data_IF_707528162373
#
_entry.id   IF_707528162373
#
_cell.length_a   1.000
_cell.length_b   1.000
_cell.length_c   1.000
_cell.angle_alpha   90.00
_cell.angle_beta   90.00
_cell.angle_gamma   90.00
#
_symmetry.space_group_name_H-M   'P 1'
#
loop_
_entity.id
_entity.type
_entity.pdbx_description
1 polymer ?
#
# COMPACT_ATOMS: atom_id res chain seq x y z
N UNK A 1 -14.95 30.21 23.23
CA UNK A 1 -15.60 29.65 22.05
C UNK A 1 -14.18 28.64 22.24
N UNK A 2 -14.51 26.77 22.92
CA UNK A 2 -12.93 26.44 23.40
C UNK A 2 -12.73 25.64 21.90
N UNK A 3 -11.35 26.23 21.86
CA UNK A 3 -10.71 25.68 20.30
C UNK A 3 -11.22 23.65 20.67
N UNK A 4 -11.97 23.30 19.91
CA UNK A 4 -11.82 22.04 19.79
C UNK A 4 -10.87 21.36 19.48
N UNK A 5 -9.88 20.87 20.27
CA UNK A 5 -8.74 19.99 19.78
C UNK A 5 -8.99 18.95 18.59
N UNK A 6 -8.47 18.94 17.21
CA UNK A 6 -8.86 18.15 16.02
C UNK A 6 -7.49 17.33 15.34
N UNK A 7 -7.78 16.57 14.73
CA UNK A 7 -7.11 15.81 13.82
C UNK A 7 -6.16 16.64 12.99
N UNK A 8 -5.41 16.68 12.19
CA UNK A 8 -4.54 17.59 11.54
C UNK A 8 -4.03 16.50 10.48
N UNK A 9 -4.36 15.88 9.58
CA UNK A 9 -4.12 14.64 8.35
C UNK A 9 -3.05 15.86 7.83
N UNK A 10 -1.57 15.45 8.19
CA UNK A 10 -0.57 15.88 7.62
C UNK A 10 -0.22 15.26 5.68
N UNK A 11 -0.41 16.36 4.74
CA UNK A 11 -0.54 15.25 3.99
C UNK A 11 1.40 15.79 3.01
N UNK A 12 2.08 17.14 3.65
CA UNK A 12 2.86 17.80 3.08
C UNK A 12 4.12 17.12 3.14
N UNK A 13 4.30 15.64 3.29
CA UNK A 13 5.62 14.37 3.17
C UNK A 13 5.15 13.90 1.82
N UNK A 14 4.02 13.87 1.20
CA UNK A 14 3.89 13.21 -0.27
C UNK A 14 4.01 14.68 -1.15
N UNK A 15 4.44 13.82 -2.20
CA UNK A 15 4.93 14.44 -3.59
C UNK A 15 3.44 15.05 -4.19
N UNK A 16 2.90 14.01 -4.29
CA UNK A 16 1.42 14.16 -4.96
C UNK A 16 0.08 13.57 -4.12
N UNK A 17 -0.91 13.49 -3.43
CA UNK A 17 -2.16 13.13 -2.71
C UNK A 17 -2.27 11.38 -3.45
N UNK A 18 -1.86 11.49 -4.80
CA UNK A 18 -3.26 10.09 -5.89
C UNK A 18 -2.40 8.61 -5.27
N UNK A 19 -1.27 8.61 -4.58
CA UNK A 19 -1.16 7.16 -3.75
C UNK A 19 -1.52 7.34 -2.43
N UNK A 20 -2.07 7.83 -2.34
CA UNK A 20 -2.65 8.33 -0.49
C UNK A 20 -3.81 8.87 -0.32
N UNK A 21 -4.75 9.12 -1.67
CA UNK A 21 -6.41 9.54 -1.00
C UNK A 21 -7.14 8.80 -0.52
N UNK A 22 -6.84 7.24 -1.30
CA UNK A 22 -7.75 6.32 -0.35
C UNK A 22 -7.62 6.25 1.15
N UNK A 23 -6.32 6.03 1.95
CA UNK A 23 -6.41 6.61 3.25
C UNK A 23 -6.34 7.65 4.02
N UNK A 24 -6.61 8.98 3.30
CA UNK A 24 -6.90 10.35 3.54
C UNK A 24 -8.96 10.28 3.97
N UNK A 25 -9.54 9.58 2.10
CA UNK A 25 -11.26 9.56 2.47
C UNK A 25 -11.24 8.35 3.90
N UNK A 26 -10.65 7.55 3.88
CA UNK A 26 -10.77 6.00 4.68
C UNK A 26 -10.70 6.90 6.07
N UNK A 27 -9.60 7.68 6.85
CA UNK A 27 -9.17 7.78 8.06
C UNK A 27 -10.65 9.79 8.23
N UNK A 28 -10.73 10.17 7.03
CA UNK A 28 -11.39 11.32 7.61
C UNK A 28 -13.42 10.52 7.67
N UNK A 29 -13.71 9.51 6.80
CA UNK A 29 -14.94 8.97 7.32
C UNK A 29 -15.18 8.17 8.35
N UNK A 30 -14.09 7.71 8.77
CA UNK A 30 -14.05 6.93 10.30
C UNK A 30 -14.13 7.77 10.88
N UNK A 31 -13.32 8.55 11.36
CA UNK A 31 -13.08 9.64 12.48
C UNK A 31 -14.71 10.76 12.19
N UNK A 32 -14.91 11.23 11.20
CA UNK A 32 -15.93 11.91 11.27
C UNK A 32 -17.25 11.46 11.72
N UNK A 33 -17.43 10.25 10.74
CA UNK A 33 -18.99 9.39 11.38
C UNK A 33 -19.13 8.98 12.96
N UNK A 34 -17.43 9.75 13.60
CA UNK A 34 -17.38 9.32 15.15
C UNK A 34 -17.68 10.39 15.42
N UNK A 35 -17.75 11.49 15.23
CA UNK A 35 -17.85 13.41 15.50
C UNK A 35 -15.99 13.70 15.88
N UNK A 36 -15.39 13.08 15.23
CA UNK A 36 -13.76 13.69 15.25
C UNK A 36 -13.40 14.97 14.07
N UNK A 37 -13.39 16.10 14.46
CA UNK A 37 -12.98 16.87 13.31
C UNK A 37 -11.36 16.09 13.01
N UNK A 38 -11.74 16.29 11.36
CA UNK A 38 -10.20 15.84 10.56
C UNK A 38 -10.48 17.03 9.60
N UNK A 39 -9.07 17.69 9.79
CA UNK A 39 -8.88 18.30 8.84
C UNK A 39 -7.49 17.93 8.20
N UNK A 40 -7.50 18.35 6.84
CA UNK A 40 -6.11 18.09 5.74
C UNK A 40 -5.45 19.11 5.71
N UNK A 41 -4.23 19.01 6.16
CA UNK A 41 -3.17 20.05 5.80
C UNK A 41 -2.05 19.84 5.05
N UNK A 42 -1.16 20.60 4.40
CA UNK A 42 -0.31 20.90 4.09
C UNK A 42 1.37 21.36 5.18
N UNK A 43 0.44 21.63 6.20
CA UNK A 43 1.54 22.01 7.13
C UNK A 43 1.08 20.92 8.60
N UNK A 44 2.17 20.69 9.36
CA UNK A 44 1.92 20.30 10.79
C UNK A 44 1.37 21.23 11.76
N UNK A 45 0.59 21.13 12.69
CA UNK A 45 -0.34 22.00 13.73
C UNK A 45 0.34 21.44 15.19
N UNK A 46 1.01 22.36 15.92
CA UNK A 46 0.84 22.38 16.87
C UNK A 46 0.20 22.32 18.31
N UNK A 47 -1.41 22.78 17.95
CA UNK A 47 -2.45 22.24 18.85
C UNK A 47 -3.46 21.74 18.50
N UNK A 48 -2.93 20.76 17.52
CA UNK A 48 -3.82 19.10 16.82
C UNK A 48 -2.69 18.20 17.21
N UNK A 49 -3.93 17.14 16.86
CA UNK A 49 -2.77 15.85 16.54
C UNK A 49 -3.08 15.56 15.29
N UNK A 50 -1.52 14.92 14.83
CA UNK A 50 -0.77 15.25 13.81
C UNK A 50 -0.97 13.86 13.27
N UNK A 51 -1.71 13.74 12.24
CA UNK A 51 -1.47 11.65 11.40
C UNK A 51 -0.72 12.28 10.12
N UNK A 52 0.04 11.21 10.34
CA UNK A 52 1.14 11.71 9.59
C UNK A 52 1.06 10.14 8.23
N UNK A 53 0.51 9.71 7.38
CA UNK A 53 0.90 8.75 6.16
C UNK A 53 2.46 8.52 6.12
N UNK A 54 2.67 7.45 6.12
CA UNK A 54 4.15 7.24 5.45
C UNK A 54 4.71 6.93 4.17
N UNK A 55 5.75 7.97 4.14
CA UNK A 55 6.14 8.37 2.61
C UNK A 55 7.51 7.84 2.92
N UNK A 56 8.25 8.73 3.90
CA UNK A 56 9.54 8.70 4.33
C UNK A 56 10.89 8.72 3.72
N UNK A 57 10.53 8.87 2.68
CA UNK A 57 11.99 8.75 1.55
C UNK A 57 12.49 10.59 1.34
N UNK A 58 11.53 11.38 1.60
CA UNK A 58 12.28 12.73 2.02
C UNK A 58 12.73 13.49 2.89
N UNK A 59 13.98 13.32 2.59
CA UNK A 59 15.23 13.96 3.94
C UNK A 59 14.53 15.26 4.07
N UNK A 60 14.08 16.19 3.20
CA UNK A 60 14.04 17.60 4.21
C UNK A 60 12.36 17.52 5.14
N UNK A 61 11.31 16.66 4.33
CA UNK A 61 10.16 16.72 5.16
C UNK A 61 10.48 16.00 6.80
N UNK A 62 11.25 14.56 6.52
CA UNK A 62 11.60 14.03 7.58
C UNK A 62 12.00 14.69 8.70
N UNK A 63 13.45 15.63 8.25
CA UNK A 63 14.02 16.41 9.15
C UNK A 63 12.78 17.54 9.86
N UNK A 64 11.77 17.62 8.83
CA UNK A 64 10.54 19.00 9.47
C UNK A 64 9.83 18.33 10.33
N UNK A 65 9.13 16.94 9.96
CA UNK A 65 8.69 16.69 10.88
C UNK A 65 9.21 16.30 12.65
N UNK A 66 10.83 15.78 12.94
CA UNK A 66 11.72 15.59 13.90
C UNK A 66 12.00 17.23 14.56
N UNK A 67 12.24 18.08 13.62
CA UNK A 67 12.31 19.38 14.40
C UNK A 67 11.41 20.17 14.70
N UNK A 68 10.11 19.97 14.23
CA UNK A 68 8.38 20.47 14.71
C UNK A 68 8.37 19.63 16.06
N UNK A 69 8.82 17.98 15.65
CA UNK A 69 8.23 17.10 17.24
C UNK A 69 9.11 17.39 18.79
N UNK A 70 10.46 18.49 17.74
CA UNK A 70 11.63 18.93 19.07
C UNK A 70 11.04 20.07 19.98
N UNK A 71 10.86 21.12 18.59
CA UNK A 71 10.02 22.40 18.81
C UNK A 71 8.50 21.92 19.59
N UNK A 72 7.75 21.37 19.50
CA UNK A 72 6.54 21.22 19.84
C UNK A 72 5.98 19.49 20.40
N UNK A 73 7.34 19.67 21.81
CA UNK A 73 6.99 18.19 22.50
C UNK A 73 5.26 17.42 23.11
N UNK A 74 4.65 19.26 23.22
CA UNK A 74 3.42 18.61 23.71
C UNK A 74 2.77 17.94 22.62
N UNK A 75 2.80 18.40 21.33
CA UNK A 75 2.15 18.05 20.25
C UNK A 75 2.07 16.70 20.15
N UNK A 76 1.35 16.11 19.84
CA UNK A 76 1.05 14.38 18.89
C UNK A 76 1.22 14.11 17.84
N UNK A 77 1.51 13.08 17.47
CA UNK A 77 2.24 12.65 16.00
C UNK A 77 1.67 11.01 16.36
N UNK A 78 0.45 11.23 15.34
CA UNK A 78 0.43 9.29 14.58
C UNK A 78 0.67 8.96 13.68
N UNK A 79 1.28 8.26 13.64
CA UNK A 79 1.40 7.55 12.25
C UNK A 79 1.13 6.21 11.70
N UNK A 80 0.56 6.51 9.85
CA UNK A 80 -0.35 5.73 9.67
C UNK A 80 0.67 4.43 8.83
N UNK A 81 1.17 3.72 9.33
CA UNK A 81 1.64 3.02 8.51
C UNK A 81 1.11 1.59 7.23
N UNK A 82 1.53 1.86 6.17
CA UNK A 82 0.83 1.10 5.16
C UNK A 82 1.73 -0.03 4.42
N UNK A 83 3.00 0.11 4.87
CA UNK A 83 3.83 -0.89 4.32
C UNK A 83 4.36 -2.23 4.68
N UNK A 84 4.48 -3.20 3.79
CA UNK A 84 4.53 -4.50 4.81
C UNK A 84 6.47 -4.58 5.22
N UNK A 85 7.02 -5.11 5.97
CA UNK A 85 8.20 -5.34 6.52
C UNK A 85 8.55 -7.11 6.18
N UNK A 86 9.57 -6.66 5.31
CA UNK A 86 9.56 -8.15 4.24
C UNK A 86 11.32 -8.73 4.67
N UNK A 87 11.64 -9.73 5.38
CA UNK A 87 12.75 -9.86 5.24
C UNK A 87 12.97 -11.12 4.24
N UNK A 88 14.41 -10.78 3.60
CA UNK A 88 14.43 -11.78 2.80
C UNK A 88 15.76 -11.41 2.01
N UNK A 89 16.65 -13.01 1.89
CA UNK A 89 17.64 -13.40 1.91
C UNK A 89 18.80 -11.98 2.18
N UNK A 90 18.13 -12.11 4.10
CA UNK A 90 18.98 -11.58 5.14
C UNK A 90 19.13 -10.06 4.86
N UNK A 91 18.25 -9.59 4.31
CA UNK A 91 18.52 -8.15 4.42
C UNK A 91 16.53 -7.48 4.54
N UNK A 92 16.70 -6.61 4.86
CA UNK A 92 15.11 -6.08 5.24
C UNK A 92 14.79 -4.78 4.66
N UNK A 93 13.89 -4.72 3.85
CA UNK A 93 12.75 -3.39 3.24
C UNK A 93 11.76 -3.63 3.01
N UNK A 94 10.55 -3.10 2.73
CA UNK A 94 9.34 -2.85 2.59
C UNK A 94 9.30 -3.51 1.11
N UNK A 95 8.17 -4.29 1.16
CA UNK A 95 8.10 -5.15 -0.31
C UNK A 95 8.89 -5.76 -1.11
N UNK A 96 9.76 -6.16 -0.71
CA UNK A 96 10.87 -6.92 -1.53
C UNK A 96 10.37 -8.25 -1.39
N UNK A 97 10.83 -7.84 -3.57
CA UNK A 97 9.91 -8.98 -3.89
C UNK A 97 11.20 -10.18 -4.58
N UNK A 98 12.36 -9.14 -4.26
CA UNK A 98 13.85 -9.46 -5.10
C UNK A 98 14.21 -10.89 -4.48
N UNK A 99 14.98 -11.42 -5.84
CA UNK A 99 16.45 -12.60 -5.75
C UNK A 99 17.56 -11.69 -4.84
N UNK A 100 18.43 -12.63 -4.61
CA UNK A 100 19.67 -12.90 -4.69
C UNK A 100 20.51 -11.38 -5.12
N UNK A 101 19.94 -10.83 -5.90
CA UNK A 101 20.41 -9.40 -7.05
C UNK A 101 20.02 -8.26 -6.77
N UNK A 102 18.61 -8.21 -5.71
CA UNK A 102 17.87 -7.61 -5.27
C UNK A 102 18.30 -7.41 -3.80
N UNK A 103 18.59 -8.24 -3.08
CA UNK A 103 19.43 -8.14 -1.63
C UNK A 103 20.92 -7.69 -1.89
N UNK A 104 21.52 -7.63 -2.66
CA UNK A 104 22.68 -7.58 -2.87
C UNK A 104 22.28 -6.02 -3.12
N UNK A 105 22.00 -5.59 -3.91
CA UNK A 105 21.72 -4.12 -4.36
C UNK A 105 20.97 -3.42 -2.75
N UNK A 106 20.03 -3.66 -2.23
CA UNK A 106 19.81 -3.37 -0.61
C UNK A 106 20.91 -3.42 0.41
N UNK A 107 21.78 -4.64 -0.11
CA UNK A 107 22.91 -4.50 1.08
C UNK A 107 23.64 -2.96 0.80
N UNK A 108 24.35 -2.43 -0.55
CA UNK A 108 25.25 -1.22 -1.03
C UNK A 108 24.37 -0.71 -0.57
N UNK A 109 23.18 -0.16 -1.14
CA UNK A 109 22.07 1.29 -0.48
C UNK A 109 22.13 1.14 0.59
N UNK A 110 21.91 0.65 1.40
CA UNK A 110 22.21 0.69 3.15
C UNK A 110 22.85 1.25 3.59
N UNK A 111 24.22 0.78 3.88
CA UNK A 111 25.45 1.17 3.43
C UNK A 111 25.65 2.59 2.84
N UNK A 112 25.49 2.89 1.79
CA UNK A 112 25.33 4.16 1.00
C UNK A 112 24.48 5.20 1.36
N UNK A 113 23.71 5.39 1.86
CA UNK A 113 22.58 6.22 2.08
C UNK A 113 22.55 5.96 3.54
N UNK A 114 22.89 5.29 4.39
CA UNK A 114 23.15 6.12 5.54
C UNK A 114 24.62 6.43 5.88
N UNK A 115 25.54 6.13 5.30
CA UNK A 115 26.77 7.11 4.92
C UNK A 115 26.43 8.57 4.86
N UNK A 116 25.68 8.79 3.29
CA UNK A 116 25.28 9.82 2.58
C UNK A 116 23.98 10.65 3.47
N UNK A 117 23.29 9.81 4.17
CA UNK A 117 22.08 10.65 5.04
C UNK A 117 22.14 10.26 6.81
N UNK A 118 22.51 10.82 7.44
CA UNK A 118 22.84 10.96 8.62
C UNK A 118 21.17 10.80 9.04
N UNK A 119 20.24 11.10 8.74
CA UNK A 119 18.60 11.10 9.09
C UNK A 119 18.20 9.49 9.12
N UNK A 120 19.08 8.41 8.47
CA UNK A 120 18.65 7.40 8.20
C UNK A 120 19.58 6.61 9.99
N UNK A 121 20.38 6.88 10.36
CA UNK A 121 20.56 6.31 11.25
C UNK A 121 22.18 5.91 10.84
N UNK A 122 23.47 5.58 12.01
CA UNK A 122 24.71 5.13 11.82
C UNK A 122 24.40 3.77 10.84
N UNK A 123 25.93 3.52 10.27
CA UNK A 123 26.17 2.49 9.77
C UNK A 123 26.49 1.35 11.12
N UNK A 124 25.58 0.15 11.17
CA UNK A 124 25.97 -1.03 11.72
C UNK A 124 27.18 -2.11 11.52
N UNK A 125 27.82 -2.60 11.87
CA UNK A 125 28.50 -3.49 11.77
C UNK A 125 28.06 -4.61 10.60
N UNK A 126 26.77 -5.30 11.32
CA UNK A 126 25.95 -5.82 10.89
C UNK A 126 25.74 -5.64 9.06
N UNK A 127 25.63 -4.26 8.84
CA UNK A 127 25.18 -3.84 7.46
C UNK A 127 26.30 -3.90 6.41
N UNK A 128 27.64 -3.54 7.07
CA UNK A 128 29.22 -3.78 6.26
C UNK A 128 29.07 -5.51 6.57
N UNK A 129 28.84 -6.49 6.92
CA UNK A 129 29.23 -7.83 6.72
C UNK A 129 28.35 -7.81 5.71
N UNK A 130 26.88 -8.12 5.87
CA UNK A 130 26.02 -8.01 4.61
C UNK A 130 26.69 -7.83 3.12
N UNK A 131 27.06 -6.15 3.29
CA UNK A 131 27.26 -5.60 2.21
C UNK A 131 28.91 -6.87 1.25
N UNK A 132 29.66 -6.89 2.51
CA UNK A 132 30.81 -7.71 2.39
C UNK A 132 30.65 -8.91 1.47
N UNK A 133 29.34 -9.75 1.75
CA UNK A 133 29.00 -11.23 1.48
C UNK A 133 28.46 -10.84 0.68
N UNK A 134 27.69 -9.77 0.00
CA UNK A 134 27.01 -9.78 -1.41
C UNK A 134 27.52 -8.92 -2.16
N UNK A 135 29.10 -8.52 -2.21
CA UNK A 135 29.87 -8.11 -2.55
C UNK A 135 30.29 -8.72 -4.05
N UNK A 136 30.67 -10.17 -4.24
CA UNK A 136 30.82 -10.90 -5.67
C UNK A 136 29.40 -10.39 -6.25
N UNK A 137 28.24 -10.79 -6.11
CA UNK A 137 26.80 -10.75 -6.54
C UNK A 137 26.69 -8.92 -7.40
N UNK A 138 27.40 -8.18 -6.38
CA UNK A 138 27.37 -6.51 -6.54
C UNK A 138 28.26 -6.93 -8.01
N UNK A 139 29.20 -7.03 -7.97
CA UNK A 139 30.80 -7.21 -8.65
C UNK A 139 29.97 -7.20 -10.28
N UNK A 140 29.53 -8.77 -10.49
CA UNK A 140 29.08 -9.18 -11.43
C UNK A 140 27.88 -8.53 -12.22
N UNK A 141 26.45 -7.75 -11.05
CA UNK A 141 25.83 -7.01 -11.55
C UNK A 141 26.37 -5.18 -11.89
N UNK A 142 27.08 -4.74 -11.49
CA UNK A 142 28.28 -3.72 -11.95
C UNK A 142 29.34 -3.94 -12.95
N UNK A 143 29.29 -4.72 -13.74
CA UNK A 143 30.87 -5.25 -14.30
C UNK A 143 29.68 -4.87 -15.90
N UNK A 144 28.40 -4.97 -16.19
CA UNK A 144 28.15 -4.40 -17.60
C UNK A 144 27.92 -2.64 -17.26
N UNK A 145 27.87 -2.10 -16.37
CA UNK A 145 28.03 -0.82 -16.21
C UNK A 145 29.51 -0.17 -16.31
N UNK A 146 30.18 -0.65 -15.62
CA UNK A 146 31.73 -0.45 -15.80
C UNK A 146 32.56 -0.62 -17.02
N UNK A 147 32.08 -1.69 -17.46
CA UNK A 147 32.49 -1.95 -19.31
C UNK A 147 31.78 -1.26 -20.14
N UNK A 148 30.92 -0.66 -20.21
CA UNK A 148 30.01 0.45 -20.67
C UNK A 148 30.58 2.13 -20.82
N UNK A 149 31.01 2.00 -19.36
CA UNK A 149 31.66 3.63 -18.94
C UNK A 149 32.96 3.56 -19.30
N UNK A 150 34.43 2.04 -19.15
CA UNK A 150 35.60 2.11 -20.26
C UNK A 150 35.15 2.61 -21.86
N UNK A 151 34.03 1.66 -22.33
CA UNK A 151 33.98 1.86 -23.51
C UNK A 151 33.21 3.23 -24.17
N UNK A 152 33.18 3.83 -23.02
CA UNK A 152 32.68 5.40 -23.74
C UNK A 152 34.00 6.13 -24.08
N UNK A 153 34.88 5.89 -22.39
CA UNK A 153 35.85 6.59 -22.60
C UNK A 153 37.06 6.31 -23.72
N UNK A 154 36.81 5.47 -24.14
CA UNK A 154 38.26 4.85 -25.49
C UNK A 154 37.37 4.86 -26.52
N UNK A 155 35.84 4.91 -26.81
CA UNK A 155 35.18 4.75 -28.35
C UNK A 155 34.33 6.03 -28.28
N UNK A 156 34.21 6.69 -27.51
CA UNK A 156 33.31 8.38 -27.94
C UNK A 156 32.08 8.46 -28.44
N UNK A 157 31.40 6.89 -28.90
CA UNK A 157 30.55 6.91 -30.18
C UNK A 157 29.80 6.46 -29.68
N UNK A 158 29.34 5.74 -28.14
CA UNK A 158 27.98 4.76 -27.61
C UNK A 158 27.36 5.89 -27.22
N UNK A 159 26.04 5.39 -27.53
CA UNK A 159 24.97 5.73 -27.23
C UNK A 159 24.19 6.19 -25.97
N UNK A 160 23.80 7.36 -25.57
CA UNK A 160 22.76 7.19 -24.52
C UNK A 160 22.16 5.90 -23.58
N UNK A 161 22.14 5.22 -23.61
CA UNK A 161 22.07 3.77 -22.67
C UNK A 161 22.24 4.20 -21.67
N UNK A 162 21.21 5.10 -20.96
CA UNK A 162 21.18 5.16 -19.79
C UNK A 162 21.39 4.33 -18.61
N UNK A 163 22.23 4.09 -17.63
CA UNK A 163 22.78 2.95 -16.83
C UNK A 163 21.16 1.84 -16.43
N UNK A 164 21.03 0.97 -17.14
CA UNK A 164 19.98 -0.20 -17.00
C UNK A 164 20.04 -0.14 -15.52
N UNK A 165 21.10 -0.52 -14.87
CA UNK A 165 21.17 -1.11 -13.19
C UNK A 165 20.06 -0.29 -12.57
N UNK A 166 20.50 1.01 -12.77
CA UNK A 166 19.45 2.26 -11.43
C UNK A 166 18.36 2.28 -11.99
N UNK A 167 17.66 2.11 -12.95
CA UNK A 167 16.26 1.97 -13.90
C UNK A 167 16.02 0.39 -13.08
N UNK A 168 16.60 -0.63 -13.48
CA UNK A 168 15.93 -1.61 -12.61
C UNK A 168 16.12 -1.97 -11.24
N UNK A 169 16.32 -0.99 -10.46
CA UNK A 169 16.74 -1.52 -8.85
C UNK A 169 15.94 -0.57 -8.47
N UNK A 170 15.01 0.75 -9.22
CA UNK A 170 15.07 1.80 -8.56
C UNK A 170 13.76 1.86 -7.60
N UNK A 171 12.76 1.12 -8.20
CA UNK A 171 11.87 0.41 -7.12
C UNK A 171 12.70 -0.42 -5.81
N UNK A 172 13.42 -0.89 -5.74
CA UNK A 172 14.05 -2.01 -4.32
C UNK A 172 14.44 -0.98 -3.89
N UNK A 173 15.05 -0.03 -4.52
CA UNK A 173 16.08 1.16 -3.01
C UNK A 173 14.80 2.09 -2.85
N UNK A 174 14.17 2.46 -3.21
CA UNK A 174 13.15 3.54 -3.25
C UNK A 174 12.49 2.35 -1.60
N UNK A 175 11.54 1.41 -2.02
CA UNK A 175 11.21 0.83 -1.00
C UNK A 175 12.11 0.38 0.39
N UNK A 176 13.53 0.09 0.02
CA UNK A 176 14.57 0.24 0.91
C UNK A 176 14.66 2.04 1.69
N UNK A 177 14.92 2.41 1.13
CA UNK A 177 14.85 4.12 1.82
C UNK A 177 13.31 4.40 2.48
N UNK A 178 12.45 4.14 2.03
CA UNK A 178 11.51 4.20 2.93
C UNK A 178 11.45 3.57 3.90
N UNK A 179 11.62 2.25 4.10
CA UNK A 179 11.97 1.66 5.45
C UNK A 179 12.81 2.02 6.38
N UNK A 180 13.95 2.92 5.67
CA UNK A 180 14.95 3.42 6.71
C UNK A 180 14.30 4.68 7.22
N UNK A 181 13.64 5.17 6.00
CA UNK A 181 13.34 6.87 6.96
C UNK A 181 12.09 6.34 7.49
N UNK A 182 11.44 5.34 7.63
CA UNK A 182 10.18 5.15 8.85
C UNK A 182 10.52 4.97 9.92
N UNK A 183 11.84 3.79 10.01
CA UNK A 183 12.31 3.32 11.18
C UNK A 183 13.46 4.26 11.64
N UNK A 184 14.40 5.52 11.21
CA UNK A 184 14.18 6.25 11.40
C UNK A 184 13.60 7.59 12.73
N UNK A 185 12.37 7.55 11.83
CA UNK A 185 11.49 8.15 12.18
C UNK A 185 10.18 7.83 13.39
N UNK A 186 10.49 6.32 13.83
CA UNK A 186 9.55 6.03 14.58
C UNK A 186 9.43 6.45 16.20
N UNK A 187 10.80 6.88 16.87
CA UNK A 187 11.24 7.54 17.88
C UNK A 187 10.01 8.72 18.04
N UNK A 188 9.48 9.15 16.94
CA UNK A 188 8.87 10.94 17.19
C UNK A 188 7.39 10.16 17.15
N UNK A 189 7.06 9.39 16.97
CA UNK A 189 5.47 9.16 16.87
C UNK A 189 5.41 8.76 18.40
N UNK A 190 3.87 8.61 18.77
CA UNK A 190 3.22 8.70 20.10
C UNK A 190 2.34 7.83 20.25
N UNK A 191 2.15 7.25 18.56
CA UNK A 191 1.26 5.72 18.38
C UNK A 191 1.52 5.62 17.14
N UNK A 192 0.84 4.39 16.59
CA UNK A 192 0.69 4.31 15.35
C UNK A 192 -0.87 3.32 15.21
N UNK A 193 -0.73 3.80 13.84
CA UNK A 193 -2.35 2.94 12.87
C UNK A 193 -1.87 2.17 11.69
N UNK A 194 -1.91 0.86 11.97
CA UNK A 194 -2.17 0.31 10.32
C UNK A 194 -3.09 -0.08 9.38
N UNK A 195 -2.43 -0.31 8.35
CA UNK A 195 -3.53 -0.60 7.52
C UNK A 195 -4.03 -1.83 7.17
N UNK A 196 -2.76 -2.65 7.65
CA UNK A 196 -2.89 -4.25 8.03
C UNK A 196 -2.12 -4.67 9.40
N UNK A 197 -2.99 -5.29 10.13
CA UNK A 197 -2.41 -6.32 11.19
C UNK A 197 -1.02 -6.28 10.49
N UNK A 198 -0.78 -7.19 9.98
CA UNK A 198 1.06 -7.84 9.89
C UNK A 198 2.14 -6.65 9.44
N UNK A 199 1.26 -5.54 9.31
CA UNK A 199 2.51 -3.52 9.32
C UNK A 199 3.23 -3.91 10.57
N UNK A 200 1.65 -4.00 11.46
CA UNK A 200 2.55 -3.55 12.94
C UNK A 200 3.29 -4.72 13.62
N UNK A 201 2.72 -5.77 13.20
CA UNK A 201 4.07 -7.16 13.56
C UNK A 201 5.01 -7.49 12.94
N UNK A 202 5.21 -6.46 11.66
CA UNK A 202 6.35 -6.64 11.09
C UNK A 202 7.65 -5.50 11.08
N UNK A 203 6.66 -4.37 12.31
CA UNK A 203 7.59 -3.03 12.26
C UNK A 203 7.78 -3.69 13.85
N UNK A 204 7.02 -3.64 14.90
CA UNK A 204 7.20 -3.88 16.16
C UNK A 204 8.40 -5.09 16.48
N UNK A 205 8.72 -6.32 15.44
CA UNK A 205 9.62 -6.99 15.09
C UNK A 205 11.12 -6.68 15.16
N UNK A 206 10.97 -5.29 14.41
CA UNK A 206 12.61 -4.84 14.29
C UNK A 206 12.48 -3.39 14.62
N UNK A 207 11.91 -3.23 15.48
CA UNK A 207 11.56 -1.96 16.50
C UNK A 207 12.27 -2.29 17.43
N UNK A 208 13.08 -1.74 18.46
CA UNK A 208 13.76 -1.62 19.96
C UNK A 208 12.53 -0.97 20.59
N UNK A 209 11.20 -0.22 20.22
CA UNK A 209 10.95 0.91 20.54
C UNK A 209 9.49 0.46 21.03
N UNK A 210 8.77 0.06 22.15
CA UNK A 210 7.10 0.11 22.59
C UNK A 210 6.25 1.42 22.01
N UNK A 211 5.96 0.97 20.90
CA UNK A 211 4.99 1.89 19.97
C UNK A 211 3.35 1.50 20.78
N UNK A 212 2.95 2.51 21.04
CA UNK A 212 1.36 2.04 21.09
C UNK A 212 0.53 2.16 19.83
N UNK A 213 -0.04 0.89 19.64
CA UNK A 213 -1.13 0.06 18.51
C UNK A 213 -1.97 1.00 18.64
N UNK A 214 -2.89 1.68 18.38
CA UNK A 214 -3.79 2.15 17.60
C UNK A 214 -5.10 1.28 17.12
N UNK A 215 -4.58 0.44 16.73
CA UNK A 215 -5.25 -0.40 15.51
C UNK A 215 -5.42 -0.55 14.25
N UNK A 216 -5.77 -1.20 13.04
CA UNK A 216 -5.91 -1.40 11.77
C UNK A 216 -7.25 0.02 11.01
N UNK A 217 -6.86 0.30 10.31
CA UNK A 217 -7.94 1.23 9.39
C UNK A 217 -8.76 -0.09 8.41
N UNK A 218 -9.95 -0.14 8.99
CA UNK A 218 -10.77 -0.84 8.07
C UNK A 218 -11.88 0.04 7.67
N UNK A 219 -12.33 0.19 6.15
CA UNK A 219 -13.05 0.97 5.24
C UNK A 219 -14.49 -0.01 6.07
N UNK A 220 -15.05 1.00 6.08
CA UNK A 220 -16.78 1.30 6.86
C UNK A 220 -17.27 1.33 5.04
N UNK A 221 -18.11 0.12 4.79
CA UNK A 221 -18.58 0.20 3.20
C UNK A 221 -19.92 0.55 3.26
N UNK A 222 -20.87 1.24 2.77
CA UNK A 222 -22.16 1.64 2.66
C UNK A 222 -22.74 0.50 2.05
N UNK A 223 -23.71 -0.38 2.73
CA UNK A 223 -24.50 -1.72 1.42
C UNK A 223 -24.99 -1.51 0.33
N UNK A 224 -25.93 -0.20 0.39
CA UNK A 224 -26.96 0.29 -0.26
C UNK A 224 -25.88 0.78 -1.79
N UNK A 225 -24.99 1.69 -1.39
CA UNK A 225 -24.75 2.16 -2.38
C UNK A 225 -23.48 1.41 -2.89
N UNK A 226 -23.11 0.07 -2.70
CA UNK A 226 -22.30 -0.58 -3.12
C UNK A 226 -22.94 -1.60 -3.96
N UNK A 227 -24.48 -2.09 -3.46
CA UNK A 227 -25.06 -2.74 -4.39
C UNK A 227 -25.64 -1.80 -5.61
N UNK A 228 -26.18 -0.72 -5.11
CA UNK A 228 -26.54 -0.19 -6.00
C UNK A 228 -25.43 -0.09 -7.52
N UNK A 229 -24.59 0.78 -7.46
CA UNK A 229 -23.59 0.92 -8.41
C UNK A 229 -22.37 -0.35 -8.70
N UNK A 230 -22.69 -1.52 -7.69
CA UNK A 230 -21.53 -2.08 -8.63
C UNK A 230 -22.11 -3.04 -9.97
N UNK A 231 -21.05 -3.33 -11.10
CA UNK A 231 -20.82 -3.27 -11.99
C UNK A 231 -21.63 -2.52 -12.82
N UNK A 232 -22.21 -1.51 -12.44
CA UNK A 232 -23.49 -0.17 -13.17
C UNK A 232 -22.70 0.21 -14.37
N UNK A 233 -23.28 0.05 -15.46
CA UNK A 233 -22.41 0.94 -16.73
C UNK A 233 -21.06 0.07 -17.16
N UNK A 234 -21.01 -1.08 -16.78
CA UNK A 234 -20.00 -1.85 -16.95
C UNK A 234 -20.08 -2.53 -18.39
N UNK A 235 -18.48 -3.16 -18.86
CA UNK A 235 -18.30 -4.39 -19.82
C UNK A 235 -18.42 -5.87 -19.43
N UNK A 236 -18.52 -6.93 -19.48
CA UNK A 236 -18.72 -7.99 -18.71
C UNK A 236 -16.72 -8.75 -19.09
N UNK A 237 -15.71 -8.14 -18.10
CA UNK A 237 -14.90 -8.74 -18.21
C UNK A 237 -13.91 -8.64 -16.80
N UNK A 238 -12.69 -8.88 -16.85
CA UNK A 238 -11.95 -9.09 -15.51
C UNK A 238 -11.07 -7.90 -15.99
N UNK A 239 -10.43 -6.86 -14.73
CA UNK A 239 -9.47 -6.23 -14.99
C UNK A 239 -8.42 -6.44 -13.57
N UNK A 240 -7.16 -6.01 -13.82
CA UNK A 240 -5.77 -5.89 -12.90
C UNK A 240 -5.73 -4.25 -13.05
N UNK A 241 -5.86 -3.78 -11.74
CA UNK A 241 -5.24 -2.74 -10.95
C UNK A 241 -4.12 -2.97 -10.47
N UNK A 242 -3.58 -1.52 -11.06
CA UNK A 242 -1.78 -1.58 -10.01
C UNK A 242 -0.71 -2.31 -10.98
N UNK A 243 0.42 -2.31 -10.39
CA UNK A 243 1.70 -2.86 -10.91
C UNK A 243 1.29 -4.74 -11.53
N UNK A 244 1.75 -4.19 -12.84
CA UNK A 244 1.35 -5.55 -13.56
C UNK A 244 2.63 -6.52 -13.39
N UNK A 245 3.11 -7.46 -12.48
CA UNK A 245 3.74 -8.53 -11.81
C UNK A 245 4.17 -9.61 -13.05
N UNK A 246 5.46 -10.02 -13.31
CA UNK A 246 4.92 -11.07 -13.93
C UNK A 246 4.29 -12.08 -13.31
N UNK A 247 3.51 -12.59 -11.94
CA UNK A 247 3.31 -13.70 -11.87
C UNK A 247 1.40 -13.07 -12.26
N UNK A 248 1.13 -12.06 -12.45
CA UNK A 248 -0.25 -10.79 -12.63
C UNK A 248 -0.44 -11.21 -14.02
N UNK A 249 0.73 -11.32 -14.98
CA UNK A 249 0.98 -11.02 -16.16
C UNK A 249 0.14 -12.80 -16.33
N UNK A 250 0.68 -13.84 -16.09
CA UNK A 250 0.61 -15.06 -15.93
C UNK A 250 -0.78 -15.17 -16.11
N UNK A 251 -1.87 -14.75 -14.98
CA UNK A 251 -2.63 -14.84 -14.38
C UNK A 251 -3.94 -14.20 -15.31
N UNK A 252 -3.24 -12.58 -16.24
CA UNK A 252 -3.92 -12.35 -17.12
C UNK A 252 -4.31 -13.18 -18.45
N UNK A 253 -2.95 -14.36 -19.01
CA UNK A 253 -3.13 -15.24 -19.99
C UNK A 253 -3.52 -15.68 -19.66
N UNK A 254 -3.93 -16.73 -18.42
CA UNK A 254 -4.05 -18.01 -18.22
C UNK A 254 -6.07 -17.66 -18.08
N UNK A 255 -6.74 -16.61 -17.67
CA UNK A 255 -7.88 -16.47 -17.87
C UNK A 255 -8.28 -16.07 -19.26
N UNK A 256 -7.25 -15.43 -19.97
CA UNK A 256 -7.50 -15.16 -21.22
C UNK A 256 -7.51 -16.76 -21.97
N UNK A 257 -7.27 -17.30 -21.89
CA UNK A 257 -6.83 -18.74 -22.41
C UNK A 257 -7.92 -19.72 -22.05
N UNK A 258 -8.50 -19.57 -20.70
CA UNK A 258 -9.60 -20.17 -20.12
C UNK A 258 -10.92 -19.76 -20.99
N UNK A 259 -11.01 -18.56 -21.23
CA UNK A 259 -11.98 -18.03 -22.08
C UNK A 259 -11.95 -18.51 -23.03
N UNK A 260 -11.07 -18.48 -23.97
CA UNK A 260 -11.31 -18.66 -25.53
C UNK A 260 -11.48 -19.98 -25.65
N UNK A 261 -10.59 -21.09 -24.42
CA UNK A 261 -10.71 -22.87 -24.72
C UNK A 261 -12.33 -23.20 -24.34
N UNK A 262 -12.76 -22.10 -23.54
CA UNK A 262 -14.20 -22.22 -23.14
C UNK A 262 -15.47 -21.68 -24.23
N UNK A 263 -15.16 -20.92 -25.11
CA UNK A 263 -15.42 -20.47 -26.47
C UNK A 263 -16.35 -18.86 -25.92
N UNK A 264 -15.92 -18.45 -24.73
CA UNK A 264 -16.58 -17.69 -24.11
C UNK A 264 -16.64 -16.09 -24.84
N UNK A 265 -15.14 -16.00 -25.55
CA UNK A 265 -14.81 -14.57 -25.55
C UNK A 265 -15.56 -13.27 -26.40
N UNK A 266 -17.11 -13.99 -27.15
CA UNK A 266 -18.21 -12.88 -27.64
C UNK A 266 -18.99 -12.50 -26.36
N UNK A 267 -18.85 -12.95 -25.17
CA UNK A 267 -19.98 -12.58 -23.59
C UNK A 267 -18.78 -12.03 -22.97
N UNK A 268 -17.80 -12.30 -22.87
CA UNK A 268 -16.74 -12.21 -21.53
C UNK A 268 -15.27 -11.58 -22.22
N UNK A 269 -15.35 -10.73 -22.28
CA UNK A 269 -13.96 -9.59 -22.96
C UNK A 269 -13.13 -10.32 -22.10
N UNK A 270 -11.78 -10.44 -22.70
CA UNK A 270 -10.56 -10.62 -22.11
C UNK A 270 -9.97 -10.04 -21.18
N UNK A 271 -9.98 -10.11 -20.36
CA UNK A 271 -8.92 -9.60 -18.93
C UNK A 271 -7.56 -8.91 -19.64
N UNK A 272 -7.64 -7.47 -18.57
CA UNK A 272 -6.27 -6.54 -18.81
C UNK A 272 -6.34 -5.91 -18.01
N UNK A 273 -5.05 -5.21 -18.06
CA UNK A 273 -4.25 -4.57 -16.78
C UNK A 273 -4.72 -2.98 -17.38
N UNK A 274 -5.07 -2.67 -15.82
CA UNK A 274 -5.37 -0.99 -16.36
C UNK A 274 -3.90 -0.54 -15.19
N UNK A 275 -3.44 0.60 -15.77
CA UNK A 275 -2.58 1.29 -15.12
C UNK A 275 -3.24 2.15 -13.87
N UNK A 276 -2.16 2.67 -13.08
CA UNK A 276 -2.47 3.39 -12.01
C UNK A 276 -3.10 5.22 -12.21
N UNK A 277 -2.61 5.66 -13.23
CA UNK A 277 -3.15 6.94 -13.81
C UNK A 277 -4.51 6.84 -14.67
N UNK A 278 -5.17 5.69 -14.46
CA UNK A 278 -6.67 5.72 -15.21
C UNK A 278 -7.47 5.99 -13.94
N UNK A 279 -8.10 7.28 -13.84
CA UNK A 279 -9.25 7.31 -13.00
C UNK A 279 -10.25 6.64 -12.72
N UNK A 280 -11.31 6.74 -11.86
CA UNK A 280 -12.60 6.85 -11.78
C UNK A 280 -13.53 7.44 -12.66
N UNK A 281 -13.08 8.49 -13.42
CA UNK A 281 -13.73 9.50 -14.10
C UNK A 281 -13.40 8.90 -15.50
N UNK A 282 -12.99 8.22 -15.91
CA UNK A 282 -12.24 7.55 -17.13
C UNK A 282 -13.89 6.60 -17.57
N UNK A 283 -14.56 7.65 -18.54
CA UNK A 283 -16.11 6.87 -19.07
C UNK A 283 -16.31 5.81 -18.60
N UNK A 284 -17.45 5.29 -17.34
CA UNK A 284 -17.81 3.46 -16.75
C UNK A 284 -17.84 2.57 -17.65
N UNK A 285 -18.26 3.24 -19.20
CA UNK A 285 -18.50 2.15 -20.01
C UNK A 285 -17.39 1.10 -20.41
N UNK A 286 -15.88 2.10 -20.23
CA UNK A 286 -14.73 1.30 -20.15
C UNK A 286 -13.88 0.16 -19.58
N UNK A 287 -14.77 0.47 -18.48
CA UNK A 287 -14.42 -0.15 -16.80
C UNK A 287 -15.11 -1.51 -16.45
N UNK A 288 -14.01 -2.60 -16.23
CA UNK A 288 -14.72 -4.50 -15.91
C UNK A 288 -15.54 -4.03 -15.16
N UNK A 289 -16.75 -5.30 -14.97
CA UNK A 289 -17.81 -5.74 -14.48
C UNK A 289 -17.14 -5.97 -12.69
N UNK A 290 -15.86 -6.57 -12.95
CA UNK A 290 -14.69 -7.24 -12.17
C UNK A 290 -13.39 -7.16 -11.85
N UNK A 291 -13.04 -7.17 -10.80
CA UNK A 291 -11.57 -6.42 -10.54
C UNK A 291 -10.61 -7.86 -10.04
N UNK A 292 -9.84 -8.50 -10.80
CA UNK A 292 -9.26 -9.57 -10.35
C UNK A 292 -7.93 -9.17 -9.65
N UNK A 293 -8.16 -9.97 -8.16
CA UNK A 293 -6.71 -9.45 -7.52
C UNK A 293 -5.79 -10.88 -7.03
N UNK A 294 -5.22 -11.10 -8.07
CA UNK A 294 -4.21 -12.31 -7.87
C UNK A 294 -3.00 -11.38 -6.68
N UNK A 295 -2.26 -12.52 -5.74
CA UNK A 295 -0.91 -12.34 -5.48
C UNK A 295 0.11 -11.64 -6.02
N UNK A 296 0.55 -10.52 -5.73
CA UNK A 296 1.80 -9.63 -6.21
C UNK A 296 3.09 -10.50 -6.55
N UNK A 297 2.87 -12.10 -5.59
CA UNK A 297 3.64 -12.92 -6.10
C UNK A 297 3.14 -14.40 -5.83
N UNK A 298 3.86 -15.40 -6.36
CA UNK A 298 3.29 -16.86 -5.97
C UNK A 298 3.33 -16.71 -4.58
N UNK A 299 4.85 -16.53 -4.22
CA UNK A 299 4.53 -16.89 -2.65
C UNK A 299 4.25 -15.30 -1.84
N UNK A 300 3.58 -14.67 -2.16
CA UNK A 300 3.02 -13.16 -1.33
C UNK A 300 1.99 -13.53 -0.33
N UNK A 301 2.80 -13.36 0.61
CA UNK A 301 2.10 -13.92 2.31
C UNK A 301 0.84 -12.63 2.87
N UNK A 302 0.57 -11.88 2.17
CA UNK A 302 -0.13 -10.82 2.34
C UNK A 302 -1.61 -10.46 1.45
N UNK A 303 -2.49 -10.16 2.24
CA UNK A 303 -4.00 -9.42 1.62
C UNK A 303 -3.68 -8.15 0.98
N UNK A 304 -4.50 -7.89 0.22
CA UNK A 304 -4.11 -6.27 0.10
C UNK A 304 -6.11 -5.51 0.15
N UNK A 305 -5.84 -4.97 1.63
CA UNK A 305 -7.45 -4.90 1.98
C UNK A 305 -8.05 -3.66 1.01
N UNK A 306 -7.22 -2.32 1.11
CA UNK A 306 -7.01 -0.92 0.34
C UNK A 306 -7.83 -1.14 -0.95
N UNK A 307 -7.40 -2.00 -2.10
CA UNK A 307 -7.56 -2.59 -3.18
C UNK A 307 -8.79 -3.44 -3.48
N UNK A 308 -9.20 -3.94 -2.68
CA UNK A 308 -10.76 -4.86 -2.36
C UNK A 308 -11.90 -3.50 -1.68
N UNK A 309 -11.19 -2.53 -1.03
CA UNK A 309 -12.20 -1.36 -0.81
C UNK A 309 -12.24 -0.40 -1.71
N UNK A 310 -11.43 -0.05 -2.50
CA UNK A 310 -11.08 0.46 -4.20
C UNK A 310 -12.40 0.06 -5.00
N UNK A 311 -11.60 -1.29 -5.04
CA UNK A 311 -12.62 -1.87 -6.62
C UNK A 311 -14.16 -2.03 -6.20
N UNK A 312 -14.62 -1.96 -4.79
CA UNK A 312 -16.30 -2.35 -4.17
C UNK A 312 -16.33 -0.54 -4.65
N UNK A 313 -16.22 0.44 -3.52
CA UNK A 313 -16.58 1.31 -3.23
C UNK A 313 -16.83 2.65 -4.36
N UNK A 314 -15.01 2.67 -5.17
CA UNK A 314 -14.76 3.70 -5.82
C UNK A 314 -14.50 3.02 -7.66
N UNK A 315 -14.08 2.06 -7.55
CA UNK A 315 -14.07 1.47 -9.09
C UNK A 315 -15.74 1.15 -9.17
N UNK A 316 -16.45 0.45 -8.37
CA UNK A 316 -17.51 -0.21 -8.24
C UNK A 316 -17.48 -1.86 -9.60
N UNK A 317 -16.37 -2.19 -8.94
CA UNK A 317 -16.19 -3.97 -9.37
C UNK A 317 -16.25 -4.81 -8.18
N UNK A 318 -17.04 -5.95 -8.74
CA UNK A 318 -16.81 -7.23 -8.12
C UNK A 318 -15.24 -7.32 -7.50
N UNK A 319 -14.80 -7.92 -6.55
CA UNK A 319 -13.41 -8.44 -6.29
C UNK A 319 -13.63 -9.71 -6.73
N UNK A 320 -12.51 -9.99 -7.41
CA UNK A 320 -12.24 -11.87 -7.63
C UNK A 320 -11.07 -12.58 -7.15
N UNK A 321 -10.86 -12.83 -6.09
CA UNK A 321 -9.53 -13.27 -5.08
C UNK A 321 -9.44 -14.47 -6.08
N UNK A 322 -7.94 -14.40 -6.62
CA UNK A 322 -7.49 -15.91 -7.25
C UNK A 322 -7.10 -16.59 -5.80
N UNK A 323 -6.47 -15.95 -4.64
CA UNK A 323 -6.44 -16.23 -3.38
C UNK A 323 -7.05 -16.02 -1.96
N UNK A 324 -7.27 -16.48 -0.99
CA UNK A 324 -8.00 -15.77 0.23
C UNK A 324 -6.99 -16.06 0.79
N UNK A 325 -6.12 -15.08 1.62
CA UNK A 325 -5.60 -14.98 2.68
C UNK A 325 -5.96 -15.31 4.35
N UNK A 326 -7.32 -14.60 4.69
CA UNK A 326 -7.98 -14.90 5.54
C UNK A 326 -7.14 -13.83 6.94
N UNK A 327 -6.49 -13.02 6.51
CA UNK A 327 -6.28 -12.24 7.24
C UNK A 327 -7.65 -10.56 7.18
N UNK A 328 -7.74 -10.25 6.07
CA UNK A 328 -8.76 -9.13 6.61
C UNK A 328 -10.67 -9.29 6.30
N UNK A 329 -11.64 -9.34 6.70
CA UNK A 329 -12.98 -9.14 6.76
C UNK A 329 -13.42 -8.87 5.55
N UNK A 330 -12.24 -7.82 5.30
CA UNK A 330 -13.09 -7.47 3.47
C UNK A 330 -12.83 -8.41 2.43
N UNK A 331 -11.96 -9.54 2.42
CA UNK A 331 -12.01 -10.63 1.64
C UNK A 331 -12.54 -11.85 1.68
N UNK A 332 -13.83 -11.55 2.46
CA UNK A 332 -14.84 -12.86 3.04
C UNK A 332 -16.24 -11.99 1.87
N UNK A 333 -16.30 -10.73 1.37
CA UNK A 333 -16.97 -9.90 0.95
C UNK A 333 -16.98 -10.03 -0.68
N UNK A 334 -15.26 -11.02 -0.93
CA UNK A 334 -15.31 -10.79 -2.37
C UNK A 334 -15.58 -12.26 -2.41
N UNK A 335 -15.51 -12.42 -4.41
CA UNK A 335 -15.79 -13.75 -4.66
C UNK A 335 -14.17 -14.59 -5.32
N UNK A 336 -14.66 -15.82 -4.80
CA UNK A 336 -13.22 -16.45 -4.96
C UNK A 336 -12.80 -17.40 -6.58
N UNK A 337 -12.25 -17.21 -7.01
CA UNK A 337 -12.24 -17.80 -8.52
C UNK A 337 -11.52 -19.31 -8.35
N UNK A 338 -12.37 -20.08 -8.26
CA UNK A 338 -12.50 -21.81 -8.41
C UNK A 338 -11.86 -22.38 -9.61
N UNK A 339 -11.61 -21.67 -11.13
CA UNK A 339 -11.29 -22.19 -12.24
C UNK A 339 -12.41 -22.08 -13.29
N UNK A 340 -12.43 -22.94 -14.37
CA UNK A 340 -13.74 -22.66 -15.41
C UNK A 340 -14.98 -22.48 -14.53
N UNK A 341 -15.68 -23.51 -13.74
CA UNK A 341 -16.49 -23.13 -13.22
C UNK A 341 -16.90 -21.47 -12.71
N UNK A 342 -16.21 -20.97 -12.25
CA UNK A 342 -16.43 -18.96 -12.02
C UNK A 342 -16.81 -18.56 -13.09
N UNK A 343 -16.56 -18.86 -14.24
CA UNK A 343 -16.76 -17.94 -15.57
C UNK A 343 -18.63 -17.95 -15.53
N UNK A 344 -18.76 -18.98 -15.64
CA UNK A 344 -20.54 -19.33 -15.40
C UNK A 344 -21.28 -18.13 -14.50
N UNK A 345 -20.84 -18.43 -13.27
CA UNK A 345 -21.25 -17.82 -11.72
C UNK A 345 -21.58 -16.18 -12.23
N UNK A 346 -19.88 -16.21 -12.20
CA UNK A 346 -19.84 -14.30 -12.88
C UNK A 346 -20.92 -13.95 -13.99
N UNK A 347 -20.78 -14.76 -15.36
CA UNK A 347 -21.64 -14.53 -16.05
C UNK A 347 -23.38 -13.92 -15.69
N UNK A 348 -24.05 -15.33 -14.60
CA UNK A 348 -25.10 -14.96 -14.23
C UNK A 348 -25.38 -14.15 -13.15
N UNK A 349 -24.10 -13.46 -12.13
CA UNK A 349 -24.01 -12.70 -11.41
C UNK A 349 -24.30 -11.03 -11.95
N UNK A 350 -23.46 -11.09 -13.33
CA UNK A 350 -23.83 -10.36 -14.14
C UNK A 350 -25.00 -9.69 -14.98
N UNK A 351 -25.80 -10.86 -15.03
CA UNK A 351 -27.25 -10.38 -15.88
C UNK A 351 -28.29 -10.53 -14.66
N UNK A 352 -27.94 -11.17 -13.86
CA UNK A 352 -28.69 -11.30 -12.56
C UNK A 352 -28.84 -10.51 -11.67
N UNK A 353 -29.29 -9.15 -11.30
CA UNK A 353 -29.17 -8.46 -10.07
C UNK A 353 -29.42 -8.80 -8.66
N UNK A 354 -30.54 -9.69 -8.67
CA UNK A 354 -30.75 -10.37 -7.42
C UNK A 354 -30.06 -11.33 -6.85
N UNK A 355 -29.79 -12.05 -7.70
CA UNK A 355 -28.30 -12.90 -7.59
C UNK A 355 -26.84 -12.06 -7.06
N UNK A 356 -26.80 -10.97 -7.56
CA UNK A 356 -25.86 -10.28 -7.31
C UNK A 356 -26.38 -10.13 -5.62
N UNK A 357 -27.02 -9.38 -5.58
CA UNK A 357 -27.36 -8.57 -4.24
C UNK A 357 -27.20 -10.20 -3.20
N UNK A 358 -28.37 -10.97 -3.68
CA UNK A 358 -28.21 -11.98 -2.66
C UNK A 358 -26.74 -12.64 -2.16
N UNK A 359 -25.63 -12.55 -2.97
CA UNK A 359 -24.24 -13.15 -2.93
C UNK A 359 -23.46 -12.00 -2.07
N UNK A 360 -23.67 -10.52 -2.52
CA UNK A 360 -22.98 -9.42 -2.15
C UNK A 360 -23.70 -9.16 -0.40
N UNK A 361 -24.83 -8.81 -0.15
CA UNK A 361 -25.57 -7.91 0.59
C UNK A 361 -25.29 -8.83 2.02
N UNK A 362 -25.22 -9.95 2.26
CA UNK A 362 -25.32 -10.91 3.93
C UNK A 362 -23.70 -10.52 4.15
N UNK A 363 -22.83 -10.71 3.10
CA UNK A 363 -21.45 -10.60 3.30
C UNK A 363 -20.94 -8.92 3.72
N UNK A 364 -21.89 -7.77 3.10
CA UNK A 364 -21.18 -6.86 3.32
C UNK A 364 -21.99 -6.33 4.71
N UNK A 365 -23.18 -6.85 5.04
CA UNK A 365 -23.87 -6.74 6.51
C UNK A 365 -22.68 -7.09 7.38
N UNK A 366 -22.31 -8.25 7.58
CA UNK A 366 -21.38 -8.95 8.22
C UNK A 366 -20.45 -8.75 8.68
N UNK A 367 -19.12 -8.18 7.50
CA UNK A 367 -18.09 -7.34 7.65
C UNK A 367 -18.24 -5.94 8.13
N UNK A 368 -19.37 -4.88 8.21
CA UNK A 368 -19.51 -3.71 8.40
C UNK A 368 -19.58 -4.10 10.18
N UNK A 369 -20.58 -5.20 10.67
CA UNK A 369 -20.71 -5.20 12.03
C UNK A 369 -19.23 -5.38 12.56
N UNK A 370 -18.09 -6.11 12.18
CA UNK A 370 -17.01 -6.32 12.30
C UNK A 370 -16.49 -5.00 12.42
N UNK A 371 -16.30 -4.09 11.67
CA UNK A 371 -15.39 -3.56 11.09
C UNK A 371 -15.68 -2.01 11.92
N UNK A 372 -17.40 -1.97 11.85
CA UNK A 372 -17.35 -0.79 12.86
C UNK A 372 -16.97 -0.77 14.43
N UNK A 373 -17.29 -1.95 15.16
CA UNK A 373 -16.64 -2.33 16.54
C UNK A 373 -15.02 -2.04 16.36
N UNK A 374 -14.26 -2.38 15.70
CA UNK A 374 -12.80 -1.95 15.38
C UNK A 374 -12.48 -0.31 15.23
N UNK A 375 -13.29 0.20 14.69
CA UNK A 375 -13.29 1.82 14.14
C UNK A 375 -13.82 2.25 14.96
N UNK A 376 -14.05 1.74 16.14
CA UNK A 376 -15.18 2.40 17.29
C UNK A 376 -14.00 2.28 18.10
N UNK A 377 -13.05 1.43 18.43
CA UNK A 377 -12.06 1.39 19.33
C UNK A 377 -10.98 2.02 18.88
N UNK A 378 -10.69 2.30 17.45
CA UNK A 378 -9.87 3.03 16.94
C UNK A 378 -10.15 4.47 17.59
N UNK A 379 -11.30 5.10 17.34
CA UNK A 379 -11.80 6.10 17.46
C UNK A 379 -11.63 6.59 19.15
N UNK A 380 -11.86 5.73 19.81
CA UNK A 380 -11.48 6.17 21.65
C UNK A 380 -10.25 6.15 21.83
N UNK A 381 -9.19 5.76 21.16
CA UNK A 381 -8.01 5.47 21.43
C UNK A 381 -7.49 6.90 20.82
N UNK A 382 -7.78 7.40 20.07
CA UNK A 382 -7.55 8.68 19.62
C UNK A 382 -8.46 10.24 20.29
N UNK A 383 -9.81 9.74 20.87
CA UNK A 383 -10.67 10.60 21.56
C UNK A 383 -9.71 10.58 22.82
N UNK A 384 -9.14 9.55 23.40
CA UNK A 384 -8.28 9.46 24.84
C UNK A 384 -7.13 10.32 24.20
N UNK A 385 -6.51 10.14 23.51
CA UNK A 385 -5.44 11.03 23.17
C UNK A 385 -5.45 12.64 23.27
N UNK A 386 -6.84 12.97 22.35
CA UNK A 386 -7.25 14.39 21.91
C UNK A 386 -7.44 15.03 23.26
N UNK A 387 -8.09 13.88 24.48
CA UNK A 387 -8.27 14.84 26.24
C UNK A 387 -7.36 14.59 26.70
N UNK A 388 -6.46 13.82 26.22
CA UNK A 388 -4.84 13.81 26.92
C UNK A 388 -4.23 15.40 27.07
N UNK A 389 -3.80 16.07 25.59
CA UNK A 389 -3.75 16.84 24.98
C UNK A 389 -3.84 18.22 25.53
N UNK A 390 -5.68 17.98 25.83
CA UNK A 390 -6.16 19.23 26.58
C UNK A 390 -6.37 19.43 27.65
N UNK A 391 -5.74 18.80 28.38
CA UNK A 391 -5.20 18.97 29.90
C UNK A 391 -3.80 19.18 30.07
N UNK A 392 -3.04 19.71 29.10
CA UNK A 392 -1.67 19.37 29.44
C UNK A 392 -1.09 20.96 28.93
N UNK A 393 -2.36 21.71 27.79
CA UNK A 393 -2.26 22.95 27.70
C UNK A 393 -2.70 24.23 28.66
#
# INVERSE_FOLDING_TARGET
>A
MTDTKHLSLYIGNHGRTDGIEDYITLIAAIMGRRGINVKVSSTLDPEAINVIIDEFTNYVENRRIANFKTAHPHSKMIFVLTEFTVRNWGVTSFNNFGGPLDAATIALFDVYLRFARDDFGKIGVGSVLRLLCYSPLLAIQLLPAIAQLILRIFFKRFSRHRVKFLRSNHRTIYFHMRYLGLMASLHHADAVITSHEKVFEGINREGGHPLEHFGVLYAELDPETVIDKLMREKKLFMEITGTVTRYRQKWIERINRQLTTLGLQNVFYYCKALPFSFLASDEPANRAAYSLHPPQTRTWPYSSPTRLFRALSIDHNLPVLTHHFHQNPIEDVCFEFKGTASFVELYEMFNDRSRLRNFVEPKLKRYNEIVTARNDMLAQHVRKLLTAAGRAS
#
